data_IF_119831956125
#
_entry.id   IF_119831956125
#
_cell.length_a   1.000
_cell.length_b   1.000
_cell.length_c   1.000
_cell.angle_alpha   90.00
_cell.angle_beta   90.00
_cell.angle_gamma   90.00
#
_symmetry.space_group_name_H-M   'P 1'
#
loop_
_entity.id
_entity.type
_entity.pdbx_description
1 polymer ?
#
# COMPACT_ATOMS: atom_id res chain seq x y z
N UNK A 1 3.23 24.45 -15.30
CA UNK A 1 2.99 22.46 -14.81
C UNK A 1 2.41 22.63 -13.99
N UNK A 2 2.99 23.05 -13.13
CA UNK A 2 2.09 22.43 -10.93
C UNK A 2 1.27 22.97 -11.37
N UNK A 3 0.32 24.15 -11.93
CA UNK A 3 -1.04 24.46 -11.42
C UNK A 3 -1.87 23.43 -12.48
N UNK A 4 -1.25 22.80 -13.41
CA UNK A 4 -2.31 22.24 -14.54
C UNK A 4 -2.50 20.20 -13.41
N UNK A 5 -1.40 20.12 -13.01
CA UNK A 5 -1.55 19.33 -11.87
C UNK A 5 -2.50 19.25 -10.74
N UNK A 6 -1.80 20.69 -10.30
CA UNK A 6 -3.28 20.86 -8.85
C UNK A 6 -4.85 21.01 -9.24
N UNK A 7 -4.66 20.89 -10.60
CA UNK A 7 -6.60 21.04 -11.13
C UNK A 7 -7.01 19.53 -11.36
N UNK A 8 -5.84 18.95 -12.04
CA UNK A 8 -6.61 17.70 -12.64
C UNK A 8 -6.46 16.82 -11.08
N UNK A 9 -5.58 17.52 -10.13
CA UNK A 9 -6.23 16.67 -8.87
C UNK A 9 -7.20 16.92 -8.15
N UNK A 10 -7.72 17.79 -8.18
CA UNK A 10 -8.85 18.54 -7.58
C UNK A 10 -9.89 17.74 -7.94
N UNK A 11 -10.18 18.31 -9.47
CA UNK A 11 -10.77 16.95 -10.46
C UNK A 11 -11.03 15.60 -9.92
N UNK A 12 -10.01 15.16 -10.37
CA UNK A 12 -10.26 13.68 -10.00
C UNK A 12 -10.33 13.68 -8.34
N UNK A 13 -9.95 14.13 -7.54
CA UNK A 13 -10.06 14.19 -5.80
C UNK A 13 -11.85 14.21 -5.35
N UNK A 14 -12.41 15.31 -6.50
CA UNK A 14 -13.88 15.86 -6.02
C UNK A 14 -14.88 14.63 -7.15
N UNK A 15 -14.20 14.04 -8.55
CA UNK A 15 -15.36 13.42 -8.99
C UNK A 15 -14.89 12.22 -9.60
N UNK A 16 -13.36 11.46 -9.14
CA UNK A 16 -13.13 10.38 -9.69
C UNK A 16 -13.36 9.08 -8.97
N UNK A 17 -12.91 8.08 -9.27
CA UNK A 17 -13.04 6.97 -8.67
C UNK A 17 -12.14 6.91 -7.51
N UNK A 18 -12.22 7.32 -6.17
CA UNK A 18 -11.17 7.52 -5.48
C UNK A 18 -11.36 6.38 -4.33
N UNK A 19 -9.99 6.08 -3.87
CA UNK A 19 -9.82 4.90 -2.81
C UNK A 19 -8.77 5.30 -1.38
N UNK A 20 -8.83 5.00 -0.44
CA UNK A 20 -7.71 5.09 0.47
C UNK A 20 -6.21 4.56 -0.13
N UNK A 21 -6.07 3.00 -1.04
CA UNK A 21 -4.73 3.00 -1.46
C UNK A 21 -4.53 3.85 -3.06
N UNK A 22 -5.64 4.78 -3.05
CA UNK A 22 -4.99 5.40 -4.54
C UNK A 22 -4.67 6.71 -3.92
N UNK A 23 -5.53 7.44 -2.77
CA UNK A 23 -4.41 8.56 -2.03
C UNK A 23 -3.45 8.67 -1.41
N UNK A 24 -2.89 7.02 -1.16
CA UNK A 24 -1.61 6.84 -0.79
C UNK A 24 -0.83 7.31 -1.20
N UNK A 25 -0.64 7.09 -3.04
CA UNK A 25 -0.04 7.04 -4.10
C UNK A 25 0.07 8.77 -4.26
N UNK A 26 -0.99 9.29 -4.45
CA UNK A 26 -1.42 10.68 -4.54
C UNK A 26 -0.12 11.65 -4.02
N UNK A 27 0.04 10.75 -2.13
CA UNK A 27 0.59 11.23 -1.20
C UNK A 27 1.81 11.60 -1.34
N UNK A 28 2.38 10.10 -1.67
CA UNK A 28 3.98 10.21 -2.33
C UNK A 28 4.40 11.08 -3.40
N UNK A 29 3.84 10.69 -4.59
CA UNK A 29 4.09 11.62 -5.41
C UNK A 29 3.45 13.19 -5.24
N UNK A 30 3.25 13.55 -3.83
CA UNK A 30 3.14 14.82 -3.73
C UNK A 30 4.07 15.42 -2.84
N UNK A 31 5.24 14.20 -2.52
CA UNK A 31 5.93 14.50 -1.13
C UNK A 31 5.15 15.15 0.05
N UNK A 32 3.93 14.85 0.38
CA UNK A 32 3.05 14.63 1.70
C UNK A 32 4.14 14.37 2.71
N UNK A 33 3.66 14.62 3.85
CA UNK A 33 4.52 13.99 4.72
C UNK A 33 3.53 12.44 5.34
N UNK A 34 4.28 11.74 5.64
CA UNK A 34 3.70 10.48 6.24
C UNK A 34 2.77 10.28 7.22
N UNK A 35 3.00 11.23 8.07
CA UNK A 35 1.93 11.95 9.29
C UNK A 35 0.71 12.17 8.64
N UNK A 36 0.37 12.52 7.39
CA UNK A 36 -1.01 12.59 6.87
C UNK A 36 -1.78 11.33 6.23
N UNK A 37 -0.46 10.44 6.06
CA UNK A 37 -0.96 9.72 5.82
C UNK A 37 -1.51 8.26 6.46
N UNK A 38 -0.57 7.59 7.52
CA UNK A 38 -0.62 6.68 8.56
C UNK A 38 -1.12 7.13 9.51
N UNK A 39 -2.73 7.14 10.08
CA UNK A 39 -3.61 6.88 11.39
C UNK A 39 -2.86 5.77 11.58
N UNK A 40 -2.38 5.83 12.65
CA UNK A 40 -2.28 4.24 13.61
C UNK A 40 -1.55 2.96 12.74
N UNK A 41 -0.11 3.58 12.56
CA UNK A 41 0.68 2.39 12.32
C UNK A 41 0.45 1.77 10.49
N UNK A 42 -0.70 1.69 10.05
CA UNK A 42 -2.11 1.16 9.06
C UNK A 42 -1.84 2.11 7.97
N UNK A 43 -0.53 1.93 6.79
CA UNK A 43 -0.86 1.46 5.69
C UNK A 43 -2.22 1.25 4.53
N UNK A 44 -2.76 2.19 3.98
CA UNK A 44 -3.58 1.64 2.87
C UNK A 44 -3.01 0.91 1.72
N UNK A 45 -3.00 0.08 0.78
CA UNK A 45 -3.02 -0.73 0.14
C UNK A 45 -3.88 -1.32 -1.07
N UNK A 46 -3.60 -1.39 -2.27
CA UNK A 46 -4.74 -2.51 -2.76
C UNK A 46 -4.93 -4.23 -2.06
N UNK A 47 -5.75 -4.39 -1.65
CA UNK A 47 -5.85 -5.81 -1.39
C UNK A 47 -7.08 -6.51 -2.46
N UNK A 48 -7.99 -6.18 -3.39
CA UNK A 48 -8.48 -6.38 -4.32
C UNK A 48 -8.39 -5.82 -5.68
N UNK A 49 -8.93 -6.60 -6.52
CA UNK A 49 -9.01 -6.03 -8.45
C UNK A 49 -9.60 -4.81 -8.05
N UNK A 50 -10.54 -4.60 -7.61
CA UNK A 50 -11.68 -2.77 -7.15
C UNK A 50 -10.70 -1.79 -6.93
N UNK A 51 -9.59 -1.93 -5.80
CA UNK A 51 -8.84 -1.36 -5.13
C UNK A 51 -7.50 -0.61 -5.95
N UNK A 52 -7.17 -2.06 -6.62
CA UNK A 52 -5.85 -1.92 -7.43
C UNK A 52 -6.79 -0.82 -9.05
N UNK A 53 -8.17 -1.37 -8.86
CA UNK A 53 -8.40 -0.79 -10.04
C UNK A 53 -8.80 0.60 -10.26
N UNK A 54 -8.89 1.07 -8.83
CA UNK A 54 -8.89 2.64 -8.28
C UNK A 54 -7.52 3.20 -8.44
N UNK A 55 -6.21 2.35 -8.03
CA UNK A 55 -5.13 3.18 -8.03
C UNK A 55 -4.50 2.85 -9.39
N UNK A 56 -5.21 2.37 -10.38
CA UNK A 56 -4.50 2.03 -11.57
C UNK A 56 -5.25 3.27 -13.06
N UNK A 57 -6.65 3.65 -12.64
CA UNK A 57 -7.26 4.66 -12.91
C UNK A 57 -6.77 6.32 -12.87
N UNK A 58 -6.18 6.09 -11.29
CA UNK A 58 -5.24 7.38 -10.94
C UNK A 58 -4.26 7.58 -11.75
N UNK A 59 -3.64 6.21 -12.07
CA UNK A 59 -2.48 6.40 -12.68
C UNK A 59 -2.73 6.76 -14.63
N UNK A 60 -3.53 6.58 -14.92
CA UNK A 60 -4.50 7.05 -16.34
C UNK A 60 -4.21 8.38 -16.51
N UNK A 61 -5.24 9.16 -15.23
CA UNK A 61 -5.31 10.38 -15.02
C UNK A 61 -4.10 11.07 -15.04
N UNK A 62 -2.62 10.60 -14.32
CA UNK A 62 -1.45 10.87 -14.33
C UNK A 62 -0.38 10.20 -14.34
N UNK A 63 -0.12 9.84 -15.81
CA UNK A 63 0.48 8.60 -16.66
C UNK A 63 2.12 9.51 -16.07
N UNK A 64 2.29 10.17 -15.98
CA UNK A 64 3.83 11.50 -15.00
C UNK A 64 4.27 10.54 -14.12
N UNK A 65 3.01 9.98 -12.96
CA UNK A 65 2.95 9.07 -12.19
C UNK A 65 3.81 7.58 -12.55
N UNK A 66 3.68 7.26 -13.15
CA UNK A 66 3.65 5.84 -13.49
C UNK A 66 5.26 5.48 -13.13
N UNK A 67 6.24 5.99 -13.93
CA UNK A 67 7.66 6.00 -13.63
C UNK A 67 8.50 5.93 -12.44
N UNK A 68 7.31 6.60 -11.11
CA UNK A 68 7.39 6.88 -10.25
C UNK A 68 6.66 5.79 -9.50
N UNK A 69 5.93 4.91 -9.55
CA UNK A 69 5.39 3.93 -8.35
C UNK A 69 6.16 3.12 -8.24
N UNK A 70 7.85 2.99 -8.10
CA UNK A 70 8.84 2.83 -7.34
C UNK A 70 8.62 3.39 -5.89
N UNK A 71 9.01 4.77 -5.95
CA UNK A 71 8.78 5.47 -4.84
C UNK A 71 7.92 4.89 -3.66
N UNK A 72 7.02 4.22 -4.01
CA UNK A 72 5.52 3.70 -3.04
C UNK A 72 6.20 2.48 -1.97
N UNK A 73 7.65 2.22 -2.08
CA UNK A 73 8.40 1.39 -1.38
C UNK A 73 8.69 1.89 0.06
N UNK A 74 8.19 3.47 -0.19
CA UNK A 74 9.13 4.53 1.24
C UNK A 74 8.00 3.96 1.88
N UNK A 75 6.62 3.25 2.14
CA UNK A 75 5.53 3.07 2.90
C UNK A 75 5.90 1.92 3.51
N UNK A 76 6.64 0.98 3.16
CA UNK A 76 6.88 -1.00 4.21
C UNK A 76 6.64 -1.74 2.80
N UNK A 77 7.26 -2.67 3.33
CA UNK A 77 7.50 -4.09 2.49
C UNK A 77 5.98 -4.61 2.04
N UNK A 78 5.08 -4.32 2.26
CA UNK A 78 3.86 -4.10 1.13
C UNK A 78 3.67 -3.69 -0.56
N UNK A 79 4.10 -1.95 -0.14
CA UNK A 79 4.02 -1.18 -1.02
C UNK A 79 4.72 -1.57 -2.29
N UNK A 80 6.25 -2.35 -1.69
CA UNK A 80 7.75 -1.99 -2.15
C UNK A 80 7.50 -3.43 -3.47
N UNK A 81 6.74 -4.52 -2.52
CA UNK A 81 6.61 -5.62 -3.19
C UNK A 81 5.31 -5.25 -4.69
N UNK A 82 4.39 -4.60 -4.27
CA UNK A 82 2.88 -4.15 -5.36
C UNK A 82 3.83 -3.65 -6.14
N UNK A 83 4.87 -2.56 -5.81
CA UNK A 83 5.32 -1.48 -6.65
C UNK A 83 6.39 -2.28 -7.49
N UNK A 84 7.11 -3.20 -7.38
CA UNK A 84 7.86 -4.15 -7.90
C UNK A 84 6.77 -4.86 -9.10
N UNK A 85 5.82 -5.13 -8.27
CA UNK A 85 5.12 -6.38 -9.79
C UNK A 85 3.80 -5.42 -10.19
N UNK A 86 4.10 -4.16 -10.34
CA UNK A 86 3.30 -3.14 -11.07
C UNK A 86 3.05 -3.94 -12.23
N UNK A 87 3.89 -3.52 -13.14
CA UNK A 87 3.18 -4.36 -14.73
C UNK A 87 2.53 -5.39 -15.00
N UNK A 88 2.84 -6.44 -13.94
CA UNK A 88 2.34 -7.63 -13.98
C UNK A 88 0.69 -7.58 -13.54
N UNK A 89 0.53 -6.70 -12.53
CA UNK A 89 -0.86 -6.06 -11.72
C UNK A 89 -1.71 -5.57 -13.10
N UNK A 90 -0.95 -4.71 -13.40
CA UNK A 90 -1.44 -3.97 -14.72
C UNK A 90 -1.95 -4.34 -15.79
N UNK A 91 -1.07 -5.51 -16.02
CA UNK A 91 -1.61 -6.63 -17.20
C UNK A 91 -3.01 -7.52 -17.16
N UNK A 92 -2.40 -7.83 -16.20
CA UNK A 92 -3.97 -8.96 -15.00
C UNK A 92 -5.23 -8.11 -15.06
N UNK A 93 -5.37 -6.60 -14.88
CA UNK A 93 -6.29 -5.87 -14.59
C UNK A 93 -6.73 -5.61 -16.28
N UNK A 94 -6.14 -4.88 -17.20
CA UNK A 94 -6.43 -4.77 -18.45
C UNK A 94 -7.08 -5.87 -19.17
N UNK A 95 -6.68 -6.94 -18.90
CA UNK A 95 -6.89 -8.54 -19.00
C UNK A 95 -8.66 -8.61 -18.17
N UNK A 96 -8.93 -8.02 -17.71
CA UNK A 96 -9.92 -8.76 -17.01
C UNK A 96 -10.03 -9.73 -15.81
N UNK A 97 -8.96 -10.29 -15.94
CA UNK A 97 -8.46 -11.46 -14.99
C UNK A 97 -8.37 -11.40 -13.54
N UNK A 98 -9.77 -10.56 -13.16
CA UNK A 98 -9.80 -10.27 -11.46
C UNK A 98 -9.64 -10.82 -10.91
N UNK A 99 -10.25 -12.42 -11.16
CA UNK A 99 -9.45 -14.05 -9.90
C UNK A 99 -7.78 -13.51 -9.91
N UNK A 100 -7.31 -14.03 -11.07
CA UNK A 100 -5.63 -13.92 -11.58
C UNK A 100 -5.11 -12.62 -10.44
N UNK A 101 -5.49 -11.18 -10.60
CA UNK A 101 -5.21 -10.24 -10.20
C UNK A 101 -5.07 -10.71 -8.63
N UNK A 102 -6.09 -10.77 -8.00
CA UNK A 102 -6.65 -10.95 -7.11
C UNK A 102 -5.93 -11.90 -6.08
N UNK A 103 -5.77 -12.86 -6.57
CA UNK A 103 -4.36 -14.05 -5.89
C UNK A 103 -3.41 -13.94 -5.81
N UNK A 104 -2.85 -12.73 -7.16
CA UNK A 104 -1.55 -12.47 -7.10
C UNK A 104 -1.19 -11.34 -5.76
N UNK A 105 -2.21 -10.46 -5.52
CA UNK A 105 -2.05 -9.31 -4.47
C UNK A 105 -2.08 -10.09 -3.44
N UNK A 106 -2.88 -10.82 -3.28
CA UNK A 106 -2.40 -11.84 -1.41
C UNK A 106 -1.33 -12.74 -1.44
N UNK A 107 -0.65 -12.93 -2.69
CA UNK A 107 0.99 -13.36 -2.53
C UNK A 107 1.56 -12.31 -2.47
N UNK A 108 1.27 -11.29 -2.76
CA UNK A 108 2.13 -9.90 -2.16
C UNK A 108 2.21 -9.24 -0.97
N UNK A 109 1.52 -9.93 0.19
CA UNK A 109 1.37 -9.45 0.77
C UNK A 109 2.31 -10.42 2.16
N UNK A 110 2.50 -9.81 2.82
CA UNK A 110 4.00 -10.31 4.27
C UNK A 110 3.18 -12.00 4.34
N UNK A 111 3.83 -12.91 4.83
CA UNK A 111 3.09 -14.11 5.20
C UNK A 111 3.09 -13.11 6.89
N UNK A 112 1.90 -13.57 7.88
CA UNK A 112 2.10 -13.55 9.15
C UNK A 112 3.43 -13.78 9.89
N UNK A 113 3.99 -14.32 9.70
CA UNK A 113 5.33 -14.85 10.19
C UNK A 113 6.55 -13.73 10.18
N UNK A 114 6.46 -12.18 9.11
CA UNK A 114 7.22 -11.61 8.72
C UNK A 114 6.58 -10.18 9.02
N UNK A 115 5.73 -10.45 9.68
CA UNK A 115 4.98 -8.90 10.71
C UNK A 115 5.86 -8.74 11.99
N UNK A 116 7.08 -9.32 11.98
CA UNK A 116 7.60 -9.05 13.28
C UNK A 116 8.52 -7.75 13.24
N UNK A 117 7.99 -6.90 13.12
CA UNK A 117 8.28 -5.37 13.59
C UNK A 117 8.84 -5.25 14.98
N UNK A 118 7.83 -5.95 15.82
CA UNK A 118 7.84 -6.23 17.26
C UNK A 118 9.04 -6.95 17.71
N UNK A 119 9.99 -7.42 17.00
CA UNK A 119 11.13 -8.50 17.29
C UNK A 119 12.39 -8.08 16.76
N UNK A 120 12.94 -7.19 17.85
CA UNK A 120 14.21 -6.77 18.26
C UNK A 120 15.21 -8.02 17.94
N UNK A 121 16.13 -8.47 17.53
CA UNK A 121 17.14 -9.33 17.43
C UNK A 121 18.82 -8.87 18.32
N UNK A 122 18.60 -8.72 19.42
CA UNK A 122 20.31 -8.54 20.04
C UNK A 122 21.30 -9.08 19.64
N UNK A 123 21.12 -10.19 18.62
CA UNK A 123 21.95 -11.34 18.62
C UNK A 123 22.54 -12.21 19.56
N UNK A 124 23.04 -13.45 19.47
CA UNK A 124 23.44 -14.73 20.61
C UNK A 124 22.29 -15.50 20.26
N UNK A 125 21.18 -15.17 19.60
CA UNK A 125 19.94 -16.07 19.28
C UNK A 125 18.96 -15.49 20.81
N UNK A 126 18.84 -13.79 21.35
CA UNK A 126 18.34 -13.89 22.17
C UNK A 126 17.09 -12.89 21.16
N UNK A 127 15.81 -12.71 21.55
CA UNK A 127 14.64 -12.45 21.00
C UNK A 127 13.97 -11.72 22.07
N UNK A 128 13.51 -10.24 21.73
CA UNK A 128 12.92 -9.70 22.54
C UNK A 128 11.20 -9.13 21.63
N UNK A 129 10.13 -9.56 22.20
CA UNK A 129 9.02 -8.86 21.57
C UNK A 129 8.55 -8.53 22.60
N UNK A 130 8.01 -6.96 22.50
CA UNK A 130 6.96 -6.04 23.47
C UNK A 130 5.40 -6.14 23.64
N UNK A 131 5.58 -7.87 23.34
CA UNK A 131 3.69 -8.41 23.68
C UNK A 131 3.83 -8.64 25.10
N UNK A 132 2.99 -7.37 26.51
CA UNK A 132 2.99 -7.95 27.62
C UNK A 132 0.99 -8.78 27.14
N UNK A 133 1.72 -10.22 27.49
CA UNK A 133 0.48 -11.18 27.74
C UNK A 133 0.14 -10.73 28.77
N UNK A 134 -1.36 -10.38 28.75
CA UNK A 134 -2.24 -9.94 29.77
C UNK A 134 -2.34 -11.45 30.32
N UNK A 135 -2.18 -11.61 31.52
CA UNK A 135 -2.22 -12.80 32.49
C UNK A 135 -3.70 -12.95 32.77
N UNK A 136 -4.52 -14.06 31.53
CA UNK A 136 -5.49 -14.86 32.43
C UNK A 136 -5.89 -15.40 33.43
N UNK A 137 -5.81 -14.94 34.91
CA UNK A 137 -5.92 -15.77 35.88
C UNK A 137 -7.37 -16.10 35.99
N UNK A 138 -7.28 -17.84 35.43
CA UNK A 138 -7.88 -18.89 35.71
C UNK A 138 -8.28 -19.45 37.29
N UNK A 139 -9.62 -18.70 37.93
CA UNK A 139 -9.77 -19.49 39.41
C UNK A 139 -10.58 -20.52 39.17
N UNK A 140 -9.98 -21.29 39.65
CA UNK A 140 -11.03 -22.82 40.34
C UNK A 140 -11.14 -22.82 41.57
#
# INVERSE_FOLDING_TARGET
>A
MKLYIEKRLLEWWCCGDVGESSKVIVFVMCSLPPKTILKDLWTPYPHDSSDFGRCYKLLKVFPEWKKRIKEMGCLGEIWKRIALAWDELEKLYEQNSHKKLYTKLQQLQPDELENDCDVIDLGSGIKLSTRTQALQSEAK
#
